data_IF_524518548527
#
_entry.id   IF_524518548527
#
_cell.length_a   1.000
_cell.length_b   1.000
_cell.length_c   1.000
_cell.angle_alpha   90.00
_cell.angle_beta   90.00
_cell.angle_gamma   90.00
#
_symmetry.space_group_name_H-M   'P 1'
#
loop_
_entity.id
_entity.type
_entity.pdbx_description
1 polymer ?
#
# COMPACT_ATOMS: atom_id res chain seq x y z
N UNK A 1 17.50 93.63 13.38
CA UNK A 1 16.39 92.03 12.57
C UNK A 1 17.20 90.84 13.02
N UNK A 2 17.06 89.98 14.19
CA UNK A 2 17.10 89.28 14.58
C UNK A 2 16.84 87.87 13.44
N UNK A 3 17.75 87.02 12.66
CA UNK A 3 17.51 86.09 12.30
C UNK A 3 17.66 84.53 12.94
N UNK A 4 16.69 84.25 13.27
CA UNK A 4 16.49 83.06 14.60
C UNK A 4 15.64 81.88 13.83
N UNK A 5 15.71 81.80 12.75
CA UNK A 5 14.06 81.00 12.02
C UNK A 5 15.05 79.86 11.49
N UNK A 6 16.10 79.39 10.49
CA UNK A 6 16.70 78.88 10.28
C UNK A 6 17.40 77.69 10.49
N UNK A 7 17.53 77.54 11.82
CA UNK A 7 17.90 76.69 12.62
C UNK A 7 17.12 75.40 13.12
N UNK A 8 15.96 75.94 13.65
CA UNK A 8 14.78 75.04 14.26
C UNK A 8 14.21 74.37 12.82
N UNK A 9 13.60 74.48 11.82
CA UNK A 9 13.10 74.59 10.32
C UNK A 9 14.22 73.14 9.97
N UNK A 10 15.76 73.16 9.90
CA UNK A 10 16.13 72.43 9.45
C UNK A 10 16.42 71.06 10.57
N UNK A 11 16.28 71.26 11.75
CA UNK A 11 16.27 70.36 12.89
C UNK A 11 15.01 69.19 12.76
N UNK A 12 14.02 69.63 12.69
CA UNK A 12 13.01 69.21 12.35
C UNK A 12 12.73 68.18 10.94
N UNK A 13 13.75 68.65 9.89
CA UNK A 13 13.46 68.25 8.70
C UNK A 13 14.57 66.87 8.68
N UNK A 14 15.33 67.32 9.49
CA UNK A 14 16.72 65.96 9.30
C UNK A 14 16.11 64.59 10.59
N UNK A 15 15.16 65.26 11.37
CA UNK A 15 14.63 64.44 12.57
C UNK A 15 13.23 63.50 11.76
N UNK A 16 12.58 64.70 10.57
CA UNK A 16 11.37 63.22 10.04
C UNK A 16 12.60 62.61 8.77
N UNK A 17 13.43 62.99 7.90
CA UNK A 17 14.25 61.79 7.52
C UNK A 17 14.53 60.46 8.35
N UNK A 18 15.26 60.73 9.20
CA UNK A 18 15.59 59.78 10.29
C UNK A 18 14.51 58.99 10.85
N UNK A 19 13.03 59.44 10.91
CA UNK A 19 11.92 58.65 11.42
C UNK A 19 10.98 58.38 10.36
N UNK A 20 11.31 58.38 8.88
CA UNK A 20 11.05 57.98 7.81
C UNK A 20 11.93 56.84 7.25
N UNK A 21 13.22 56.44 6.95
CA UNK A 21 13.92 56.13 7.12
C UNK A 21 13.82 54.53 8.41
N UNK A 22 13.54 54.98 9.78
CA UNK A 22 13.43 54.15 10.54
C UNK A 22 12.07 53.26 10.26
N UNK A 23 10.92 53.94 10.16
CA UNK A 23 9.96 53.68 9.41
C UNK A 23 10.15 52.11 8.75
N UNK A 24 10.67 52.61 7.33
CA UNK A 24 10.75 51.87 6.20
C UNK A 24 11.84 50.91 6.58
N UNK A 25 12.73 51.21 7.24
CA UNK A 25 13.36 49.50 7.72
C UNK A 25 12.84 49.03 8.50
N UNK A 26 12.05 49.60 9.30
CA UNK A 26 11.10 48.12 9.87
C UNK A 26 10.08 47.80 9.16
N UNK A 27 9.23 48.63 8.29
CA UNK A 27 8.60 47.99 7.32
C UNK A 27 8.60 46.80 6.74
N UNK A 28 9.88 47.07 5.82
CA UNK A 28 10.94 45.91 5.30
C UNK A 28 11.21 44.58 5.91
N UNK A 29 11.62 45.19 7.20
CA UNK A 29 11.68 44.12 8.06
C UNK A 29 10.52 43.14 8.75
N UNK A 30 9.50 43.85 8.80
CA UNK A 30 8.37 42.98 8.96
C UNK A 30 7.99 42.34 7.84
N UNK A 31 7.35 42.73 6.27
CA UNK A 31 7.45 42.26 5.02
C UNK A 31 8.56 41.38 5.07
N UNK A 32 9.81 41.42 5.19
CA UNK A 32 10.45 40.58 4.85
C UNK A 32 10.17 38.57 6.14
N UNK A 33 9.94 39.09 7.28
CA UNK A 33 9.68 38.11 8.21
C UNK A 33 8.28 37.67 7.99
N UNK A 34 7.27 38.37 7.51
CA UNK A 34 6.00 37.49 6.98
C UNK A 34 5.84 37.12 5.91
N UNK A 35 6.93 37.06 4.74
CA UNK A 35 7.09 36.47 3.35
C UNK A 35 7.54 34.98 3.74
N UNK A 36 8.58 34.87 4.84
CA UNK A 36 9.34 33.92 5.29
C UNK A 36 8.28 32.76 6.36
N UNK A 37 7.33 33.62 7.10
CA UNK A 37 5.94 33.07 7.65
C UNK A 37 4.97 32.10 6.97
N UNK A 38 4.95 32.79 6.16
CA UNK A 38 3.38 32.78 4.76
C UNK A 38 4.09 31.38 4.35
N UNK A 39 5.86 31.88 3.81
CA UNK A 39 6.03 30.85 2.92
C UNK A 39 6.55 29.64 3.88
N UNK A 40 7.08 29.39 5.12
CA UNK A 40 7.04 28.51 5.98
C UNK A 40 5.59 27.78 6.00
N UNK A 41 4.39 28.46 6.24
CA UNK A 41 3.49 27.75 6.22
C UNK A 41 2.57 26.63 5.35
N UNK A 42 2.69 27.62 4.15
CA UNK A 42 2.99 26.67 2.54
C UNK A 42 3.33 25.62 2.40
N UNK A 43 4.65 25.62 2.73
CA UNK A 43 5.45 24.39 2.89
C UNK A 43 4.72 23.37 3.60
N UNK A 44 4.49 23.62 5.05
CA UNK A 44 3.74 22.29 5.47
C UNK A 44 2.35 22.41 5.35
N UNK A 45 1.35 23.29 4.62
CA UNK A 45 0.44 22.66 3.87
C UNK A 45 0.69 21.76 2.90
N UNK A 46 1.66 22.20 1.92
CA UNK A 46 1.93 21.49 1.19
C UNK A 46 2.15 19.64 1.14
N UNK A 47 3.80 19.77 2.03
CA UNK A 47 4.28 18.67 2.69
C UNK A 47 3.28 17.37 3.46
N UNK A 48 1.85 18.57 4.09
CA UNK A 48 0.57 17.63 4.89
C UNK A 48 -0.13 16.86 3.48
N UNK A 49 -0.34 17.69 2.60
CA UNK A 49 -1.59 17.51 1.37
C UNK A 49 -0.59 16.22 0.58
N UNK A 50 0.72 16.20 0.90
CA UNK A 50 1.37 14.99 -0.37
C UNK A 50 1.60 13.82 0.72
N UNK A 51 1.86 14.26 1.84
CA UNK A 51 2.00 12.74 3.01
C UNK A 51 0.89 11.93 3.36
N UNK A 52 -0.42 12.77 3.28
CA UNK A 52 -1.97 12.30 3.15
C UNK A 52 -2.25 11.85 1.87
N UNK A 53 -2.01 11.95 0.63
CA UNK A 53 -2.00 11.38 -0.91
C UNK A 53 -1.06 10.57 -0.55
N UNK A 54 -0.45 10.48 -0.37
CA UNK A 54 0.75 9.30 -0.42
C UNK A 54 0.20 8.06 0.21
N UNK A 55 0.10 8.26 1.82
CA UNK A 55 -0.72 7.21 2.68
C UNK A 55 -2.07 6.77 1.84
N UNK A 56 -2.72 7.21 1.51
CA UNK A 56 -3.79 7.13 0.91
C UNK A 56 -3.48 6.18 -0.61
N UNK A 57 -2.78 6.65 -1.23
CA UNK A 57 -2.20 6.00 -2.59
C UNK A 57 -1.67 4.20 -2.28
N UNK A 58 -0.70 4.32 -1.30
CA UNK A 58 -0.26 3.11 -0.48
C UNK A 58 -1.16 1.97 0.04
N UNK A 59 -2.50 2.50 0.23
CA UNK A 59 -3.59 1.60 0.96
C UNK A 59 -3.88 0.83 -0.33
N UNK A 60 -4.09 1.91 -1.68
CA UNK A 60 -4.92 1.56 -2.82
C UNK A 60 -4.16 1.32 -3.94
N UNK A 61 -3.36 1.78 -4.83
CA UNK A 61 -2.33 1.54 -5.97
C UNK A 61 -1.27 1.90 -5.80
N UNK A 62 -0.71 1.05 -5.07
CA UNK A 62 1.12 0.65 -4.74
C UNK A 62 1.71 -0.46 -4.79
N UNK A 63 3.24 -0.55 -5.70
CA UNK A 63 3.95 -1.84 -5.37
C UNK A 63 3.82 -2.62 -4.27
N UNK A 64 3.44 -2.49 -3.07
CA UNK A 64 2.95 -2.84 -1.63
C UNK A 64 1.76 -3.48 -1.79
N UNK A 65 0.56 -2.85 -2.61
CA UNK A 65 -1.11 -3.46 -2.19
C UNK A 65 -1.10 -4.72 -2.98
N UNK A 66 -1.21 -5.53 -2.45
CA UNK A 66 -2.60 -6.69 -3.17
C UNK A 66 -3.89 -6.41 -3.06
N UNK A 67 -4.70 -6.63 -4.21
CA UNK A 67 -5.99 -6.47 -4.01
C UNK A 67 -6.32 -7.89 -4.97
N UNK A 68 -7.25 -7.96 -4.03
CA UNK A 68 -8.33 -9.35 -3.92
C UNK A 68 -9.97 -9.50 -3.95
N UNK A 69 -10.25 -9.08 -4.97
CA UNK A 69 -12.17 -9.04 -5.03
C UNK A 69 -12.43 -7.80 -5.06
N UNK A 70 -11.73 -6.59 -4.55
CA UNK A 70 -11.83 -5.43 -4.13
C UNK A 70 -11.55 -5.53 -2.67
N UNK A 71 -10.98 -6.34 -2.05
CA UNK A 71 -10.44 -5.74 -0.89
C UNK A 71 -8.77 -5.58 -1.14
N UNK A 72 -8.35 -4.46 -1.17
CA UNK A 72 -6.81 -3.81 -0.96
C UNK A 72 -6.18 -3.99 0.72
N UNK A 73 -5.13 -4.85 0.99
CA UNK A 73 -4.56 -4.86 2.05
C UNK A 73 -2.58 -4.60 1.06
N UNK A 74 -2.26 -4.61 2.66
CA UNK A 74 -0.68 -4.15 2.46
C UNK A 74 0.12 -5.76 2.23
N UNK A 75 0.47 -5.76 1.05
CA UNK A 75 1.45 -7.21 0.98
C UNK A 75 2.93 -7.06 1.76
N UNK A 76 2.90 -7.80 3.35
CA UNK A 76 4.08 -7.37 3.61
C UNK A 76 5.20 -8.27 3.24
N UNK A 77 5.34 -9.13 2.46
CA UNK A 77 6.62 -8.85 1.22
C UNK A 77 7.30 -8.45 0.68
N UNK A 78 5.70 -8.18 -0.59
CA UNK A 78 6.21 -6.80 -1.64
C UNK A 78 6.81 -5.27 -0.33
N UNK A 79 6.15 -5.68 0.48
CA UNK A 79 6.60 -4.20 1.54
C UNK A 79 8.56 -4.43 1.84
N UNK A 80 8.92 -5.71 1.95
CA UNK A 80 10.30 -6.00 2.00
C UNK A 80 10.96 -6.15 1.28
N UNK A 81 10.62 -6.22 -0.14
CA UNK A 81 11.16 -5.96 -1.32
C UNK A 81 11.42 -4.81 -2.29
N UNK A 82 10.26 -3.97 -1.70
CA UNK A 82 10.24 -2.95 -2.19
C UNK A 82 11.29 -1.93 -2.07
N UNK A 83 11.17 -0.41 -2.64
CA UNK A 83 12.43 0.36 -2.50
C UNK A 83 11.71 1.77 -3.05
N UNK A 84 12.61 2.79 -2.29
CA UNK A 84 12.20 4.02 -2.40
C UNK A 84 12.22 4.65 -4.53
N UNK A 85 12.78 3.77 -4.78
CA UNK A 85 12.55 3.94 -6.54
C UNK A 85 11.80 3.57 -6.93
N UNK A 86 11.30 2.50 -6.48
CA UNK A 86 10.17 1.75 -7.30
C UNK A 86 8.61 2.85 -6.18
N UNK A 87 9.06 3.10 -5.26
CA UNK A 87 7.63 3.81 -4.92
C UNK A 87 7.45 4.90 -5.20
N UNK A 88 8.82 5.82 -5.87
CA UNK A 88 8.73 7.13 -6.02
C UNK A 88 8.27 7.29 -7.62
N UNK A 89 8.71 5.79 -8.14
CA UNK A 89 7.84 5.98 -9.20
C UNK A 89 6.25 5.55 -9.35
N UNK A 90 6.03 4.90 -8.59
CA UNK A 90 4.43 4.58 -8.46
C UNK A 90 3.49 5.72 -7.70
N UNK A 91 4.16 6.24 -6.47
CA UNK A 91 3.40 6.87 -5.69
C UNK A 91 3.61 8.61 -6.21
N UNK A 92 2.81 8.90 -6.67
CA UNK A 92 3.28 10.56 -7.39
C UNK A 92 3.22 11.49 -6.26
N UNK A 93 2.30 11.42 -4.99
CA UNK A 93 2.90 12.42 -4.36
C UNK A 93 4.44 12.33 -3.70
N UNK A 94 5.25 11.36 -4.25
CA UNK A 94 6.65 10.95 -3.71
C UNK A 94 7.78 11.35 -4.11
N UNK A 95 7.09 11.65 -5.93
CA UNK A 95 8.06 12.02 -6.78
C UNK A 95 9.04 13.59 -6.77
N UNK A 96 10.04 13.64 -6.67
CA UNK A 96 10.79 14.85 -6.59
C UNK A 96 10.90 14.91 -5.06
N UNK A 97 10.34 14.62 -3.85
CA UNK A 97 10.06 14.91 -2.32
C UNK A 97 11.42 13.54 -1.82
N UNK A 98 11.87 14.33 -0.25
CA UNK A 98 12.47 13.62 0.45
C UNK A 98 11.26 12.98 1.38
N UNK A 99 11.26 11.80 1.46
CA UNK A 99 10.36 10.79 1.81
C UNK A 99 10.98 9.72 2.93
N UNK A 100 9.97 9.07 3.83
CA UNK A 100 10.01 7.87 4.51
C UNK A 100 8.69 7.24 4.91
N UNK A 101 8.80 5.65 4.25
CA UNK A 101 7.69 4.55 4.03
C UNK A 101 7.87 3.61 5.34
N UNK A 102 7.11 3.63 6.21
CA UNK A 102 7.24 2.47 7.32
C UNK A 102 6.00 1.79 7.65
N UNK A 103 6.07 0.42 7.35
CA UNK A 103 5.41 -0.22 8.27
C UNK A 103 5.54 -1.29 9.56
N UNK A 104 4.76 -1.07 10.18
CA UNK A 104 4.85 -1.44 11.92
C UNK A 104 6.50 -0.66 12.03
N UNK A 105 6.28 0.13 12.04
CA UNK A 105 8.01 0.84 12.65
C UNK A 105 8.72 0.31 11.66
N UNK A 106 8.49 -0.48 10.85
CA UNK A 106 10.05 -0.84 9.84
C UNK A 106 10.12 -0.03 8.56
N UNK A 107 10.99 0.87 8.64
CA UNK A 107 11.21 1.67 7.22
C UNK A 107 11.54 0.47 6.27
N UNK A 108 10.47 0.64 4.92
CA UNK A 108 10.11 0.18 3.85
C UNK A 108 11.35 0.97 2.83
N UNK A 109 11.19 1.89 2.83
CA UNK A 109 11.66 2.72 1.33
C UNK A 109 12.02 4.08 2.32
N UNK A 110 13.58 4.78 2.18
CA UNK A 110 13.64 6.09 2.39
C UNK A 110 14.47 6.95 1.22
N UNK A 111 14.04 7.95 0.92
CA UNK A 111 14.95 9.03 0.46
C UNK A 111 15.45 10.26 0.65
N UNK A 112 16.22 11.13 0.29
CA UNK A 112 16.83 12.49 0.73
C UNK A 112 16.80 12.25 2.50
N UNK A 113 16.48 13.38 3.18
CA UNK A 113 16.74 13.85 4.36
C UNK A 113 15.01 14.50 4.67
N UNK A 114 14.06 13.34 5.40
CA UNK A 114 12.66 14.03 5.58
C UNK A 114 12.59 13.96 6.99
N UNK A 115 13.65 14.23 7.81
CA UNK A 115 13.59 14.36 8.94
C UNK A 115 12.90 15.80 10.23
N UNK A 116 12.41 16.68 9.16
CA UNK A 116 12.03 17.87 9.11
C UNK A 116 10.57 18.32 8.54
N UNK A 117 10.04 16.87 7.52
CA UNK A 117 8.75 16.89 6.91
C UNK A 117 7.84 16.25 7.73
N UNK A 118 6.69 16.45 7.78
CA UNK A 118 5.38 15.95 7.84
C UNK A 118 5.19 14.83 7.86
N UNK A 119 4.55 13.98 9.17
CA UNK A 119 4.44 12.33 8.86
C UNK A 119 3.09 12.35 9.15
N UNK A 120 2.07 11.46 8.23
CA UNK A 120 1.04 10.70 8.42
C UNK A 120 0.95 9.37 8.76
N UNK A 121 -0.11 8.73 9.61
CA UNK A 121 -0.23 7.43 10.00
C UNK A 121 -1.57 7.22 9.67
N UNK A 122 -1.94 5.66 9.05
CA UNK A 122 -3.28 5.08 8.70
C UNK A 122 -3.04 3.76 9.35
N UNK A 123 -3.80 3.05 9.54
CA UNK A 123 -4.38 1.72 10.08
C UNK A 123 -4.39 0.82 8.18
N UNK A 124 -4.08 -0.43 8.67
CA UNK A 124 -4.30 -0.99 7.08
C UNK A 124 -4.57 -2.50 7.87
N UNK A 125 -4.74 -3.49 6.91
CA UNK A 125 -4.82 -4.98 6.91
C UNK A 125 -3.32 -5.20 6.14
N UNK A 126 -2.76 -5.66 6.56
CA UNK A 126 -1.32 -6.62 6.24
C UNK A 126 -1.84 -7.87 5.71
N UNK A 127 -1.03 -8.19 4.96
CA UNK A 127 -1.22 -9.84 4.86
C UNK A 127 0.35 -10.60 4.47
N UNK A 128 0.29 -11.60 4.59
CA UNK A 128 1.57 -12.49 4.36
C UNK A 128 0.93 -13.14 3.60
N UNK A 129 1.66 -13.87 2.40
CA UNK A 129 0.94 -14.84 1.06
C UNK A 129 2.23 -15.79 0.78
N UNK A 130 1.65 -16.83 0.70
CA UNK A 130 2.55 -18.10 0.58
C UNK A 130 1.83 -18.87 -0.70
N UNK A 131 2.28 -18.97 -1.32
CA UNK A 131 1.82 -20.64 -2.61
C UNK A 131 1.93 -21.68 -1.47
N UNK A 132 0.47 -22.24 -1.62
CA UNK A 132 0.23 -24.06 -0.90
C UNK A 132 0.08 -24.53 -2.18
N UNK A 133 0.90 -25.99 -2.07
CA UNK A 133 0.10 -27.00 -3.17
C UNK A 133 -0.34 -28.93 -2.56
N UNK A 134 -0.91 -29.25 -2.84
CA UNK A 134 -1.57 -30.17 -2.47
C UNK A 134 -1.86 -31.25 -3.99
N UNK A 135 -1.17 -32.54 -3.34
CA UNK A 135 -1.93 -33.43 -4.66
C UNK A 135 -2.85 -34.81 -4.19
N UNK A 136 -3.68 -34.97 -4.65
CA UNK A 136 -4.65 -36.18 -4.75
C UNK A 136 -4.39 -37.47 -5.51
N UNK A 137 -3.79 -38.62 -4.71
CA UNK A 137 -4.03 -39.41 -5.91
C UNK A 137 -5.24 -40.11 -6.07
N UNK A 138 -5.75 -40.70 -7.29
CA UNK A 138 -6.85 -40.66 -7.18
C UNK A 138 -6.75 -42.42 -7.21
N UNK A 139 -6.07 -43.18 -6.96
CA UNK A 139 -5.85 -44.87 -6.58
C UNK A 139 -5.58 -45.02 -5.30
N UNK A 140 -5.69 -43.80 -4.60
CA UNK A 140 -5.53 -44.06 -2.73
C UNK A 140 -6.44 -43.49 -1.99
N UNK A 141 -6.59 -42.06 -1.52
CA UNK A 141 -7.37 -41.06 -0.41
C UNK A 141 -8.13 -40.21 -1.65
N UNK A 142 -8.78 -40.38 -1.64
CA UNK A 142 -9.80 -39.17 -2.54
C UNK A 142 -9.96 -37.73 -2.25
N UNK A 143 -8.85 -37.32 -1.39
CA UNK A 143 -9.44 -36.19 -0.74
C UNK A 143 -7.66 -35.48 -0.39
N UNK A 144 -7.90 -34.40 -0.19
CA UNK A 144 -6.72 -33.16 0.59
C UNK A 144 -7.31 -32.26 1.23
N UNK A 145 -6.68 -32.00 2.52
CA UNK A 145 -6.55 -30.41 3.05
C UNK A 145 -5.47 -29.19 2.64
N UNK A 146 -6.03 -28.52 1.82
CA UNK A 146 -5.23 -27.36 1.57
C UNK A 146 -5.09 -25.64 2.92
N UNK A 147 -3.90 -26.34 3.82
CA UNK A 147 -3.99 -25.27 4.69
C UNK A 147 -4.06 -23.59 4.47
N UNK A 148 -4.49 -23.08 5.51
CA UNK A 148 -4.42 -21.49 5.05
C UNK A 148 -5.40 -21.21 4.35
N UNK A 149 -5.75 -19.73 5.01
CA UNK A 149 -6.67 -19.06 4.35
C UNK A 149 -6.81 -18.61 2.99
N UNK A 150 -7.78 -19.23 1.98
CA UNK A 150 -7.58 -18.40 0.62
C UNK A 150 -8.91 -18.04 0.16
N UNK A 151 -9.23 -17.61 -1.33
CA UNK A 151 -10.31 -17.19 -1.68
C UNK A 151 -10.68 -18.20 -3.09
N UNK A 152 -9.37 -18.71 -3.73
CA UNK A 152 -9.39 -19.59 -4.79
C UNK A 152 -8.53 -20.57 -4.92
N UNK A 153 -9.09 -21.16 -5.52
CA UNK A 153 -8.09 -22.70 -5.49
C UNK A 153 -7.77 -23.01 -6.73
N UNK A 154 -6.71 -23.53 -7.42
CA UNK A 154 -6.13 -23.77 -8.91
C UNK A 154 -6.25 -25.48 -9.01
N UNK A 155 -7.01 -26.07 -9.55
CA UNK A 155 -6.96 -27.64 -9.78
C UNK A 155 -6.29 -27.96 -11.00
N UNK A 156 -5.50 -29.15 -11.23
CA UNK A 156 -4.86 -29.47 -12.57
C UNK A 156 -5.29 -31.15 -12.31
N UNK A 157 -6.58 -31.47 -13.03
CA UNK A 157 -6.76 -32.41 -13.30
C UNK A 157 -6.53 -33.42 -14.19
N UNK A 158 -5.81 -34.40 -13.59
CA UNK A 158 -4.93 -35.25 -14.46
C UNK A 158 -5.11 -36.62 -14.28
N UNK A 159 -6.51 -36.99 -15.17
CA UNK A 159 -6.88 -38.72 -14.82
C UNK A 159 -6.39 -39.77 -16.18
N UNK A 160 -6.10 -40.78 -15.60
CA UNK A 160 -5.56 -41.97 -16.38
C UNK A 160 -7.00 -42.45 -17.37
N UNK A 161 -6.34 -43.45 -18.67
CA UNK A 161 -7.50 -43.32 -19.42
C UNK A 161 -8.47 -43.89 -19.35
N UNK A 162 -9.27 -44.55 -18.10
CA UNK A 162 -10.28 -45.35 -17.91
C UNK A 162 -10.55 -44.74 -16.36
N UNK A 163 -10.97 -43.67 -15.85
CA UNK A 163 -10.83 -42.74 -14.87
C UNK A 163 -11.64 -41.88 -15.20
N UNK A 164 -12.95 -41.79 -15.03
CA UNK A 164 -13.34 -40.32 -15.36
C UNK A 164 -13.99 -39.47 -13.50
N UNK A 165 -13.19 -38.10 -13.61
CA UNK A 165 -13.21 -37.01 -12.38
C UNK A 165 -15.08 -36.58 -12.71
N UNK A 166 -15.65 -37.08 -11.78
CA UNK A 166 -17.50 -36.49 -12.39
C UNK A 166 -17.41 -35.21 -11.51
N UNK A 167 -17.36 -35.53 -10.42
CA UNK A 167 -17.81 -33.92 -9.55
C UNK A 167 -16.30 -33.52 -8.11
N UNK A 168 -16.04 -32.14 -8.01
CA UNK A 168 -15.18 -31.74 -7.40
C UNK A 168 -16.03 -30.89 -6.23
N UNK A 169 -15.70 -31.54 -5.02
CA UNK A 169 -16.43 -31.16 -4.04
C UNK A 169 -15.05 -29.99 -3.08
N UNK A 170 -15.57 -28.71 -2.72
CA UNK A 170 -14.73 -28.21 -1.74
C UNK A 170 -15.40 -27.75 -0.69
N UNK A 171 -15.33 -28.06 0.48
CA UNK A 171 -15.84 -28.48 1.68
C UNK A 171 -17.05 -28.90 1.52
N UNK A 172 -18.37 -28.54 1.59
CA UNK A 172 -19.57 -29.34 1.55
C UNK A 172 -20.05 -28.70 0.42
N UNK A 173 -19.29 -28.09 -0.74
CA UNK A 173 -20.01 -27.55 -1.53
C UNK A 173 -19.15 -28.51 -2.99
N UNK A 174 -20.39 -28.70 -3.82
CA UNK A 174 -19.92 -29.04 -5.22
C UNK A 174 -19.55 -27.31 -5.81
N UNK A 175 -17.93 -27.29 -6.43
CA UNK A 175 -17.05 -26.02 -7.15
C UNK A 175 -17.25 -26.50 -8.39
N UNK A 176 -17.78 -28.09 -8.94
CA UNK A 176 -16.93 -28.82 -10.61
C UNK A 176 -18.01 -30.10 -10.60
N UNK A 177 -18.89 -30.05 -11.47
CA UNK A 177 -19.44 -31.73 -12.01
C UNK A 177 -19.86 -31.11 -13.42
N UNK A 178 -19.32 -31.91 -13.87
CA UNK A 178 -18.98 -32.95 -15.23
C UNK A 178 -19.65 -34.22 -15.43
N UNK A 179 -20.22 -34.61 -15.80
CA UNK A 179 -21.06 -36.57 -15.68
C UNK A 179 -20.09 -36.69 -17.15
N UNK A 180 -19.13 -35.98 -17.68
CA UNK A 180 -18.86 -36.58 -19.33
C UNK A 180 -17.11 -36.40 -18.79
N UNK A 181 -17.20 -36.45 -17.72
CA UNK A 181 -15.32 -36.27 -17.22
C UNK A 181 -14.66 -34.65 -17.00
N UNK A 182 -14.31 -34.27 -15.99
CA UNK A 182 -13.32 -32.94 -15.74
C UNK A 182 -12.02 -33.29 -15.79
N UNK A 183 -11.37 -33.13 -17.09
CA UNK A 183 -9.93 -32.94 -17.11
C UNK A 183 -9.40 -31.51 -17.13
N UNK A 184 -8.04 -31.25 -17.25
CA UNK A 184 -7.25 -29.99 -17.26
C UNK A 184 -7.30 -29.38 -16.03
N UNK A 185 -6.74 -27.71 -16.52
CA UNK A 185 -6.80 -26.53 -15.16
C UNK A 185 -7.81 -26.22 -15.25
N UNK A 186 -8.88 -25.81 -14.20
CA UNK A 186 -9.96 -25.36 -13.46
C UNK A 186 -9.54 -23.92 -12.62
N UNK A 187 -9.72 -23.12 -12.22
CA UNK A 187 -9.89 -22.28 -11.35
C UNK A 187 -11.64 -21.81 -10.57
N UNK A 188 -11.39 -22.50 -9.08
CA UNK A 188 -12.72 -22.47 -8.36
C UNK A 188 -12.39 -21.07 -7.14
N UNK A 189 -13.56 -20.30 -7.36
CA UNK A 189 -13.76 -19.35 -5.79
C UNK A 189 -14.17 -20.19 -4.52
N UNK A 190 -13.46 -20.32 -3.94
CA UNK A 190 -13.68 -20.60 -2.07
C UNK A 190 -14.36 -19.29 -1.26
N UNK A 191 -15.31 -20.38 0.05
CA UNK A 191 -14.89 -19.13 1.33
C UNK A 191 -13.54 -18.72 1.69
N UNK A 192 -13.66 -17.21 2.12
CA UNK A 192 -12.20 -16.93 2.65
C UNK A 192 -12.27 -17.25 4.10
N UNK A 193 -12.24 -18.63 4.60
CA UNK A 193 -12.57 -19.25 5.91
C UNK A 193 -11.14 -20.16 5.38
N UNK A 194 -9.98 -20.09 6.45
CA UNK A 194 -8.92 -21.37 6.36
C UNK A 194 -8.99 -22.90 6.15
N UNK A 195 -8.28 -23.20 5.73
CA UNK A 195 -8.47 -24.74 5.77
C UNK A 195 -9.72 -25.03 4.97
N UNK A 196 -9.50 -25.79 3.71
CA UNK A 196 -10.17 -26.38 2.69
C UNK A 196 -9.67 -27.60 2.32
N UNK A 197 -10.94 -28.74 2.73
CA UNK A 197 -10.95 -29.45 1.90
C UNK A 197 -11.69 -29.99 0.91
N UNK A 198 -10.54 -30.84 -0.26
CA UNK A 198 -11.03 -30.74 -1.60
C UNK A 198 -11.16 -32.35 -1.60
N UNK A 199 -12.33 -32.68 -2.21
CA UNK A 199 -12.45 -34.11 -2.34
C UNK A 199 -13.05 -34.00 -4.00
N UNK A 200 -12.45 -35.10 -4.33
CA UNK A 200 -12.74 -35.66 -5.46
C UNK A 200 -13.62 -36.92 -5.48
N UNK A 201 -14.83 -36.85 -7.04
CA UNK A 201 -15.43 -38.30 -7.13
C UNK A 201 -15.05 -38.48 -8.23
N UNK A 202 -14.78 -40.02 -8.67
CA UNK A 202 -14.26 -40.60 -9.50
C UNK A 202 -15.16 -41.99 -9.81
N UNK A 203 -15.61 -42.03 -11.49
CA UNK A 203 -15.72 -43.39 -11.91
C UNK A 203 -14.74 -44.32 -12.45
N UNK A 204 -14.63 -45.83 -12.05
CA UNK A 204 -13.79 -46.65 -13.42
C UNK A 204 -13.58 -47.63 -12.19
N UNK A 205 -13.29 -49.07 -12.60
CA UNK A 205 -13.22 -50.31 -11.72
C UNK A 205 -11.77 -49.85 -10.93
N UNK A 206 -11.06 -48.73 -11.09
CA UNK A 206 -9.67 -49.14 -10.38
C UNK A 206 -9.11 -47.41 -10.87
N UNK A 207 -9.87 -46.51 -10.34
CA UNK A 207 -9.59 -45.13 -10.13
C UNK A 207 -7.93 -45.04 -10.13
N UNK A 208 -7.20 -43.49 -11.20
CA UNK A 208 -5.87 -43.89 -11.09
C UNK A 208 -5.66 -41.88 -12.04
N UNK A 209 -4.64 -41.87 -11.52
CA UNK A 209 -4.27 -40.10 -11.82
C UNK A 209 -4.28 -39.32 -10.89
N UNK A 210 -3.57 -37.98 -10.91
CA UNK A 210 -3.98 -36.83 -10.17
C UNK A 210 -4.74 -35.82 -9.99
N UNK A 211 -5.04 -35.31 -8.99
CA UNK A 211 -5.67 -34.04 -8.78
C UNK A 211 -4.32 -32.77 -7.86
N UNK A 212 -4.01 -32.00 -8.84
CA UNK A 212 -3.11 -31.07 -8.04
C UNK A 212 -4.05 -29.82 -7.76
N UNK A 213 -3.80 -29.42 -6.46
CA UNK A 213 -4.66 -28.23 -5.93
C UNK A 213 -3.22 -27.45 -5.06
N UNK A 214 -3.53 -25.90 -5.81
CA UNK A 214 -2.85 -25.39 -5.82
C UNK A 214 -3.23 -23.95 -5.34
N UNK A 215 -3.20 -23.10 -4.32
CA UNK A 215 -3.50 -21.86 -4.17
C UNK A 215 -2.63 -20.66 -3.26
N UNK A 216 -2.69 -19.26 -3.53
CA UNK A 216 -1.79 -18.60 -3.01
C UNK A 216 -2.90 -18.20 -0.78
N UNK A 217 -2.19 -18.94 -0.26
CA UNK A 217 -2.69 -18.69 0.85
C UNK A 217 -2.14 -17.56 1.62
N UNK A 218 -3.01 -17.08 2.58
CA UNK A 218 -2.50 -15.52 3.28
C UNK A 218 -3.20 -15.58 4.77
N UNK A 219 -2.19 -14.84 5.55
CA UNK A 219 -2.70 -14.64 6.86
C UNK A 219 -2.49 -12.96 7.02
N UNK A 220 -3.58 -12.51 7.71
CA UNK A 220 -3.88 -11.44 7.70
C UNK A 220 -3.86 -11.14 9.19
N UNK A 221 -2.95 -9.84 9.07
CA UNK A 221 -2.98 -8.93 10.73
C UNK A 221 -3.54 -7.24 9.99
N UNK A 222 -3.35 -6.45 11.17
CA UNK A 222 -3.43 -4.92 11.40
C UNK A 222 -2.26 -4.50 11.32
N UNK A 223 -2.00 -4.03 10.88
CA UNK A 223 -1.08 -2.95 10.23
C UNK A 223 -0.84 -1.41 10.11
N UNK A 224 0.31 -0.83 10.68
CA UNK A 224 0.22 0.81 10.44
C UNK A 224 1.15 1.03 9.44
N UNK A 225 0.67 1.67 8.60
CA UNK A 225 1.93 2.82 7.59
C UNK A 225 1.37 3.91 8.14
N UNK A 226 3.05 4.39 7.94
CA UNK A 226 3.38 5.81 7.95
C UNK A 226 4.50 6.23 7.00
N UNK A 227 3.38 7.92 6.72
CA UNK A 227 4.24 7.99 5.95
C UNK A 227 4.95 9.13 6.26
N UNK A 228 6.54 10.04 5.97
CA UNK A 228 7.06 11.19 6.07
C UNK A 228 7.45 11.56 4.83
N UNK A 229 7.15 13.14 4.42
CA UNK A 229 7.16 13.69 2.90
C UNK A 229 7.74 15.32 3.81
N UNK A 230 8.46 15.56 3.12
CA UNK A 230 9.59 16.78 3.04
C UNK A 230 9.90 17.32 1.42
N UNK A 231 9.33 18.52 1.38
CA UNK A 231 9.04 18.81 0.00
C UNK A 231 9.12 20.33 -0.50
#
# INVERSE_FOLDING_TARGET
MRSHGAARAQTTLAGLAVALVLVTAVTVGAVAAADRLLADAAGESLEQHRAESAADALLTESPITWSDNGSDAVDLTLANETNATVLAAAVPPLRGAAFRVRVDGRTVAERGDPSSGYTVGRGAVGVDRRTVRRSINLSAEPNTTLTGRTNRTRLDVNPAPNTTVQTIWVDDRVALHQPAGIEGEHVVGVSSRPDHEVRVETTGDEPSGSVDVSATAFDATVVRIEVTVDA
#
